data_IF_755044368784
#
_entry.id   IF_755044368784
#
_cell.length_a   1.000
_cell.length_b   1.000
_cell.length_c   1.000
_cell.angle_alpha   90.00
_cell.angle_beta   90.00
_cell.angle_gamma   90.00
#
_symmetry.space_group_name_H-M   'P 1'
#
loop_
_entity.id
_entity.type
_entity.pdbx_description
1 polymer ?
#
# COMPACT_ATOMS: atom_id res chain seq x y z
N UNK A 1 -16.50 -3.15 -5.68
CA UNK A 1 -16.73 -2.86 -6.99
C UNK A 1 -15.18 -2.29 -6.91
N UNK A 2 -14.41 -2.68 -8.09
CA UNK A 2 -13.37 -2.27 -8.37
C UNK A 2 -13.48 -0.52 -8.87
N UNK A 3 -12.75 0.39 -8.59
CA UNK A 3 -12.14 1.88 -8.30
C UNK A 3 -11.41 2.60 -9.36
N UNK A 4 -11.88 3.87 -9.40
CA UNK A 4 -10.57 4.60 -10.73
C UNK A 4 -9.97 4.97 -9.81
N UNK A 5 -8.55 5.25 -10.13
CA UNK A 5 -7.69 6.00 -9.17
C UNK A 5 -6.98 7.50 -10.56
N UNK A 6 -7.01 8.40 -9.88
CA UNK A 6 -6.77 9.62 -10.49
C UNK A 6 -5.62 10.13 -9.45
N UNK A 7 -4.40 10.58 -10.45
CA UNK A 7 -3.33 11.34 -9.60
C UNK A 7 -3.03 12.89 -10.43
N UNK A 8 -3.18 13.28 -9.56
CA UNK A 8 -3.38 14.83 -10.55
C UNK A 8 -2.22 16.06 -10.14
N UNK A 9 -1.46 16.39 -10.62
CA UNK A 9 -0.27 17.32 -10.03
C UNK A 9 -0.04 16.74 -8.59
N UNK A 10 0.35 15.70 -8.60
CA UNK A 10 0.64 15.56 -7.15
C UNK A 10 2.73 15.69 -6.80
N UNK A 11 2.81 16.72 -6.11
CA UNK A 11 4.26 16.91 -5.72
C UNK A 11 4.25 16.15 -4.36
N UNK A 12 5.18 15.26 -3.57
CA UNK A 12 5.93 15.27 -2.78
C UNK A 12 6.86 15.56 -1.85
N UNK A 13 7.16 16.56 -1.31
CA UNK A 13 8.72 17.50 -0.50
C UNK A 13 9.03 16.80 0.88
N UNK A 14 9.71 16.41 1.19
CA UNK A 14 10.31 16.05 2.31
C UNK A 14 10.73 17.10 3.23
N UNK A 15 10.81 17.65 4.65
CA UNK A 15 11.90 18.68 4.78
C UNK A 15 10.59 19.49 5.47
N UNK A 16 11.39 20.78 6.40
CA UNK A 16 10.41 21.55 7.23
C UNK A 16 10.37 22.70 6.27
N UNK A 17 10.45 23.01 5.30
CA UNK A 17 10.22 24.36 4.32
C UNK A 17 9.49 23.69 2.96
N UNK A 18 8.70 22.98 3.01
CA UNK A 18 8.52 21.88 1.69
C UNK A 18 7.94 23.58 0.36
N UNK A 19 7.32 24.14 0.81
CA UNK A 19 6.60 24.88 0.07
C UNK A 19 7.77 26.05 -1.15
N UNK A 20 9.23 26.02 -0.41
CA UNK A 20 10.33 26.58 -0.91
C UNK A 20 10.69 25.40 -2.07
N UNK A 21 10.72 24.53 -1.69
CA UNK A 21 11.01 23.76 -3.18
C UNK A 21 10.51 22.92 -3.59
N UNK A 22 9.29 23.40 -3.40
CA UNK A 22 7.89 22.99 -4.37
C UNK A 22 8.08 24.38 -5.05
N UNK A 23 8.14 25.59 -5.42
CA UNK A 23 8.31 26.92 -6.10
C UNK A 23 9.46 26.16 -6.96
N UNK A 24 10.79 25.99 -6.55
CA UNK A 24 11.74 25.63 -7.14
C UNK A 24 11.51 24.81 -8.14
N UNK A 25 10.56 23.24 -7.66
CA UNK A 25 10.12 22.22 -8.62
C UNK A 25 9.17 22.98 -9.85
N UNK A 26 8.60 23.75 -9.34
CA UNK A 26 7.19 24.32 -10.36
C UNK A 26 8.54 24.99 -11.45
N UNK A 27 9.50 25.30 -11.26
CA UNK A 27 10.33 26.52 -12.30
C UNK A 27 11.11 25.51 -12.66
N UNK A 28 11.31 24.11 -12.58
CA UNK A 28 11.90 23.43 -13.61
C UNK A 28 13.69 23.19 -13.22
N UNK A 29 13.96 23.46 -11.77
CA UNK A 29 15.00 23.49 -11.09
C UNK A 29 14.88 22.27 -10.50
N UNK A 30 16.18 21.11 -11.13
CA UNK A 30 16.53 19.69 -11.17
C UNK A 30 16.13 19.31 -9.36
N UNK A 31 16.27 18.01 -8.99
CA UNK A 31 16.08 17.99 -7.79
C UNK A 31 17.52 17.92 -6.60
N UNK A 32 18.39 17.59 -7.33
CA UNK A 32 19.51 17.75 -6.77
C UNK A 32 19.89 19.45 -6.52
N UNK A 33 19.80 20.34 -7.24
CA UNK A 33 20.17 21.84 -6.92
C UNK A 33 18.61 22.35 -5.77
N UNK A 34 17.52 21.64 -5.75
CA UNK A 34 16.79 22.08 -5.00
C UNK A 34 17.24 21.61 -3.35
N UNK A 35 17.87 20.55 -3.38
CA UNK A 35 18.20 19.55 -2.65
C UNK A 35 19.18 20.06 -1.49
N UNK A 36 20.44 21.01 -2.50
CA UNK A 36 21.67 21.56 -2.13
C UNK A 36 21.01 23.42 -1.64
N UNK A 37 20.02 23.77 -2.56
CA UNK A 37 19.66 25.08 -1.95
C UNK A 37 18.96 25.37 -0.81
N UNK A 38 17.85 23.89 -0.72
CA UNK A 38 16.77 23.89 0.53
C UNK A 38 17.09 23.18 1.24
N UNK A 39 17.69 22.38 1.40
CA UNK A 39 17.87 20.65 2.42
C UNK A 39 16.59 20.10 2.43
N UNK A 40 15.37 20.41 1.27
CA UNK A 40 14.58 19.92 1.27
C UNK A 40 14.41 18.52 -0.25
N UNK A 41 14.02 17.69 0.29
CA UNK A 41 14.10 16.15 -1.14
C UNK A 41 12.47 16.34 -1.39
N UNK A 42 12.73 16.83 -3.10
CA UNK A 42 11.33 16.10 -4.25
C UNK A 42 11.79 14.53 -4.26
N UNK A 43 10.46 14.24 -3.55
CA UNK A 43 10.51 12.43 -3.73
C UNK A 43 9.54 11.92 -4.91
N UNK A 44 8.15 12.79 -4.74
CA UNK A 44 7.43 13.06 -5.80
C UNK A 44 7.36 14.24 -6.86
N UNK A 45 7.54 13.95 -8.13
CA UNK A 45 7.74 15.34 -8.80
C UNK A 45 6.37 15.15 -9.84
N UNK A 46 5.56 16.36 -9.77
CA UNK A 46 4.46 16.00 -11.19
C UNK A 46 3.96 15.01 -11.55
N UNK A 47 3.23 13.82 -10.56
CA UNK A 47 3.00 12.69 -11.01
C UNK A 47 1.48 12.80 -11.20
N UNK A 48 1.33 12.11 -12.32
CA UNK A 48 0.03 12.58 -12.98
C UNK A 48 -0.22 10.80 -13.64
N UNK A 49 -1.24 10.30 -13.47
CA UNK A 49 -1.94 9.22 -13.63
C UNK A 49 -3.06 8.68 -14.04
N UNK A 50 -3.60 7.92 -14.04
CA UNK A 50 -4.85 7.28 -14.09
C UNK A 50 -4.84 6.11 -14.30
N UNK A 51 -5.82 5.17 -13.00
CA UNK A 51 -5.75 3.93 -13.15
C UNK A 51 -7.35 3.70 -13.35
N UNK A 52 -7.43 2.80 -14.33
CA UNK A 52 -8.83 2.07 -14.71
C UNK A 52 -9.25 1.02 -13.81
N UNK A 53 -10.80 1.47 -13.57
CA UNK A 53 -11.12 0.21 -12.53
C UNK A 53 -10.77 -1.25 -13.12
N UNK A 54 -10.39 -2.32 -12.28
CA UNK A 54 -9.81 -3.48 -12.34
C UNK A 54 -8.58 -3.72 -13.05
N UNK A 55 -8.17 -2.96 -13.21
CA UNK A 55 -6.68 -2.97 -14.09
C UNK A 55 -5.11 -2.80 -13.16
N UNK A 56 -4.63 -3.78 -13.31
CA UNK A 56 -3.21 -4.29 -12.73
C UNK A 56 -2.75 -3.22 -13.08
N UNK A 57 -2.12 -1.80 -12.51
CA UNK A 57 -0.98 -1.47 -12.91
C UNK A 57 0.35 -0.96 -12.16
N UNK A 58 1.59 -1.19 -13.00
CA UNK A 58 2.72 -1.37 -12.18
C UNK A 58 3.79 -0.16 -12.94
N UNK A 59 4.27 0.12 -10.78
CA UNK A 59 4.99 1.29 -10.81
C UNK A 59 6.54 0.80 -10.61
N UNK A 60 7.17 1.32 -11.96
CA UNK A 60 8.88 0.84 -11.81
C UNK A 60 9.83 1.81 -11.95
N UNK A 61 10.97 1.41 -11.45
CA UNK A 61 11.84 2.45 -11.15
C UNK A 61 13.22 2.34 -10.29
N UNK A 62 14.04 2.69 -10.62
CA UNK A 62 15.79 2.88 -9.62
C UNK A 62 15.21 3.20 -7.96
N UNK A 63 16.18 3.00 -7.04
CA UNK A 63 15.74 2.94 -5.65
C UNK A 63 15.64 4.05 -5.23
N UNK A 64 15.04 4.21 -4.40
CA UNK A 64 14.90 5.91 -4.07
C UNK A 64 14.33 6.86 -5.15
N UNK A 65 13.65 6.40 -5.96
CA UNK A 65 12.98 6.91 -7.34
C UNK A 65 11.59 7.73 -6.96
N UNK A 66 10.87 7.45 -5.81
CA UNK A 66 10.01 7.99 -4.89
C UNK A 66 8.66 6.87 -5.05
N UNK A 67 8.62 5.91 -5.54
CA UNK A 67 8.24 4.60 -5.62
C UNK A 67 6.77 4.22 -4.57
N UNK A 68 7.30 3.86 -3.14
CA UNK A 68 7.12 3.55 -2.29
C UNK A 68 6.08 4.67 -1.63
N UNK A 69 7.13 6.03 -1.64
CA UNK A 69 6.32 7.21 -1.35
C UNK A 69 4.93 7.40 -1.83
N UNK A 70 5.17 7.45 -3.43
CA UNK A 70 3.40 7.46 -4.45
C UNK A 70 2.30 6.43 -3.74
N UNK A 71 3.13 5.15 -3.82
CA UNK A 71 2.40 4.27 -3.37
C UNK A 71 1.16 4.49 -1.83
N UNK A 72 2.05 4.97 -1.20
CA UNK A 72 1.52 5.41 0.38
C UNK A 72 0.81 6.72 0.43
N UNK A 73 1.32 7.22 -0.66
CA UNK A 73 0.28 8.80 -1.18
C UNK A 73 -1.56 7.97 -1.64
N UNK A 74 -1.34 6.82 -1.90
CA UNK A 74 -2.79 6.73 -2.23
C UNK A 74 -3.58 6.32 -1.45
N UNK A 75 -3.07 5.88 -0.36
CA UNK A 75 -3.73 5.36 1.17
C UNK A 75 -4.14 6.68 2.26
N UNK A 76 -3.21 8.05 1.68
CA UNK A 76 -3.32 8.75 2.77
C UNK A 76 -2.21 8.64 3.89
N UNK A 77 -1.10 7.49 3.93
CA UNK A 77 -0.33 6.98 4.86
C UNK A 77 0.48 7.91 4.97
N UNK A 78 0.98 9.21 3.99
CA UNK A 78 1.52 10.43 3.66
C UNK A 78 0.86 11.04 2.80
N UNK A 79 1.32 12.74 3.72
CA UNK A 79 0.33 13.49 2.54
C UNK A 79 1.05 14.25 1.50
N UNK A 80 0.26 14.53 0.52
CA UNK A 80 1.14 15.18 -0.37
C UNK A 80 1.18 17.04 -0.59
N UNK A 81 2.63 17.60 -0.76
CA UNK A 81 3.24 18.80 -0.71
C UNK A 81 1.49 19.33 -1.84
N UNK A 82 1.22 19.04 -2.95
CA UNK A 82 0.48 19.62 -3.88
C UNK A 82 -0.09 18.57 -4.58
N UNK A 83 -1.14 18.91 -5.27
CA UNK A 83 -1.60 18.18 -6.00
C UNK A 83 -3.10 17.39 -5.35
N UNK A 84 -3.91 16.83 -6.37
CA UNK A 84 -5.12 15.89 -5.90
C UNK A 84 -4.45 14.71 -6.07
N UNK A 85 -5.13 13.58 -4.95
CA UNK A 85 -5.69 11.87 -5.13
C UNK A 85 -7.44 12.02 -5.34
N UNK A 86 -7.60 11.02 -6.59
CA UNK A 86 -9.21 10.96 -6.64
C UNK A 86 -9.20 9.48 -6.41
N UNK A 87 -10.16 9.09 -5.92
CA UNK A 87 -10.84 7.72 -5.88
C UNK A 87 -12.45 7.69 -6.26
N UNK A 88 -12.58 7.00 -7.26
CA UNK A 88 -14.52 7.15 -8.10
C UNK A 88 -14.67 8.84 -7.82
N UNK A 89 -13.69 9.71 -7.82
CA UNK A 89 -13.71 11.32 -8.41
C UNK A 89 -13.85 11.96 -6.71
N UNK A 90 -13.32 10.64 -5.79
CA UNK A 90 -13.55 11.57 -4.10
C UNK A 90 -12.20 12.16 -4.23
N UNK A 91 -11.89 12.83 -3.59
CA UNK A 91 -10.52 13.49 -3.52
C UNK A 91 -10.57 13.25 -1.93
N UNK A 92 -9.46 11.99 -1.86
CA UNK A 92 -9.09 11.50 -0.41
C UNK A 92 -8.43 12.35 0.47
N UNK A 93 -8.29 13.95 0.08
CA UNK A 93 -7.25 14.71 1.10
C UNK A 93 -8.86 15.55 1.84
N UNK A 94 -9.72 15.79 1.39
CA UNK A 94 -10.63 16.20 1.39
C UNK A 94 -11.44 15.62 2.51
N UNK A 95 -11.06 14.33 2.75
CA UNK A 95 -12.00 13.27 3.30
C UNK A 95 -11.58 13.43 5.10
N UNK A 96 -12.46 13.32 5.71
CA UNK A 96 -12.96 13.35 7.41
C UNK A 96 -11.46 12.52 7.67
N UNK A 97 -11.34 12.14 9.00
CA UNK A 97 -10.74 11.11 9.61
C UNK A 97 -11.11 9.63 9.85
N UNK A 98 -12.72 9.49 10.16
CA UNK A 98 -13.56 9.29 10.02
C UNK A 98 -14.03 8.45 8.88
N UNK A 99 -14.02 8.87 7.75
CA UNK A 99 -14.20 9.09 6.39
C UNK A 99 -13.08 8.12 5.60
N UNK A 100 -11.89 8.78 6.02
CA UNK A 100 -11.02 8.20 5.36
C UNK A 100 -10.57 6.24 5.96
N UNK A 101 -11.08 6.46 7.63
CA UNK A 101 -10.75 5.13 8.04
C UNK A 101 -11.60 4.14 7.85
N UNK A 102 -12.88 4.72 7.22
CA UNK A 102 -13.88 3.66 6.36
C UNK A 102 -13.82 3.12 5.41
N UNK A 103 -12.91 3.96 4.30
CA UNK A 103 -12.72 3.93 3.21
C UNK A 103 -10.85 2.99 3.47
N UNK A 104 -10.27 2.87 4.51
CA UNK A 104 -9.22 1.95 4.59
C UNK A 104 -9.84 0.50 5.02
N UNK A 105 -10.57 0.46 5.60
CA UNK A 105 -10.75 -0.42 6.40
C UNK A 105 -11.80 -1.56 5.16
N UNK A 106 -12.59 -0.54 4.12
CA UNK A 106 -13.58 -1.81 3.40
C UNK A 106 -12.88 -1.88 1.88
N UNK A 107 -11.99 -0.42 1.52
CA UNK A 107 -11.68 -0.02 -0.22
C UNK A 107 -10.68 -0.58 -0.37
N UNK A 108 -9.14 -0.47 0.49
CA UNK A 108 -8.11 -0.03 0.31
C UNK A 108 -7.34 -1.75 1.37
N UNK A 109 -6.33 -2.00 0.90
CA UNK A 109 -5.52 -2.73 1.56
C UNK A 109 -4.36 -2.80 1.11
N UNK A 110 -3.22 -3.31 1.97
CA UNK A 110 -2.07 -2.55 1.43
C UNK A 110 -1.02 -3.76 2.08
N UNK A 111 -0.23 -4.02 1.16
CA UNK A 111 1.16 -4.99 1.54
C UNK A 111 2.41 -4.48 1.69
N UNK A 112 2.96 -4.33 3.04
CA UNK A 112 4.02 -3.40 3.07
C UNK A 112 5.10 -4.44 2.50
N UNK A 113 6.37 -3.43 2.45
CA UNK A 113 7.86 -4.12 2.29
C UNK A 113 7.95 -4.95 3.12
N UNK A 114 8.16 -4.29 4.60
CA UNK A 114 8.21 -5.06 5.82
C UNK A 114 6.62 -5.69 6.15
N UNK A 115 6.94 -6.94 6.51
CA UNK A 115 5.84 -8.13 6.88
C UNK A 115 4.79 -7.30 7.48
N UNK A 116 4.79 -6.57 8.38
CA UNK A 116 4.27 -6.06 9.96
C UNK A 116 3.41 -6.84 10.12
N UNK A 117 3.79 -8.21 10.27
CA UNK A 117 2.68 -9.06 11.51
C UNK A 117 2.94 -8.77 12.70
N UNK A 118 2.06 -8.81 13.56
CA UNK A 118 2.14 -9.12 14.67
C UNK A 118 2.83 -10.28 15.57
N UNK A 119 3.41 -10.02 15.95
CA UNK A 119 4.34 -11.43 16.57
C UNK A 119 3.77 -12.38 17.70
N UNK A 120 2.93 -11.19 18.41
CA UNK A 120 1.85 -11.90 19.52
C UNK A 120 0.40 -12.40 18.92
N UNK A 121 0.42 -12.45 17.65
CA UNK A 121 -0.88 -13.16 16.91
C UNK A 121 -0.18 -14.44 16.17
N UNK A 122 -1.19 -15.45 16.06
CA UNK A 122 -1.20 -16.22 15.10
C UNK A 122 -1.27 -15.73 13.85
N UNK A 123 -0.76 -16.68 12.42
CA UNK A 123 -0.87 -16.94 11.27
C UNK A 123 -2.44 -16.36 11.15
N UNK A 124 -3.44 -17.27 11.32
CA UNK A 124 -4.90 -17.02 11.15
C UNK A 124 -5.37 -15.28 11.79
N UNK A 125 -4.68 -15.53 13.49
CA UNK A 125 -5.32 -14.00 13.63
C UNK A 125 -5.23 -12.61 12.66
N UNK A 126 -3.52 -12.91 12.57
CA UNK A 126 -3.04 -11.78 11.50
C UNK A 126 -3.68 -11.50 10.12
N UNK A 127 -4.30 -12.68 9.77
CA UNK A 127 -4.86 -12.16 8.42
C UNK A 127 -6.18 -11.92 8.40
N UNK A 128 -6.84 -12.68 10.13
CA UNK A 128 -8.14 -12.05 10.22
C UNK A 128 -8.31 -10.59 10.79
N UNK A 129 -7.29 -10.16 11.24
CA UNK A 129 -6.86 -9.10 11.86
C UNK A 129 -7.81 -7.29 11.33
N UNK A 130 -7.86 -7.27 10.00
CA UNK A 130 -8.88 -6.57 9.07
C UNK A 130 -10.07 -6.47 9.37
N UNK A 131 -10.18 -7.76 9.10
CA UNK A 131 -12.25 -7.91 9.45
C UNK A 131 -12.24 -7.94 10.88
N UNK A 132 -11.20 -8.18 11.64
CA UNK A 132 -11.85 -8.27 13.30
C UNK A 132 -11.60 -6.30 13.38
N UNK A 133 -11.22 -5.18 12.94
CA UNK A 133 -10.81 -3.99 13.35
C UNK A 133 -12.38 -3.46 12.21
N UNK A 134 -12.86 -4.07 11.41
CA UNK A 134 -14.15 -3.82 10.45
C UNK A 134 -15.17 -4.04 11.41
N UNK A 135 -14.98 -4.93 12.36
CA UNK A 135 -16.16 -5.54 13.23
C UNK A 135 -16.39 -6.71 12.56
N UNK A 136 -16.39 -7.48 11.82
CA UNK A 136 -16.73 -8.90 11.40
C UNK A 136 -16.89 -9.52 11.92
N UNK A 137 -17.84 -10.62 12.49
CA UNK A 137 -18.11 -11.78 13.42
C UNK A 137 -17.09 -12.46 13.43
N UNK A 138 -16.84 -13.61 14.43
CA UNK A 138 -15.28 -14.07 14.48
C UNK A 138 -15.73 -15.24 13.58
N UNK A 139 -16.83 -16.07 13.34
CA UNK A 139 -16.67 -17.18 12.39
C UNK A 139 -16.40 -16.46 10.79
N UNK A 140 -17.37 -15.71 10.29
CA UNK A 140 -17.07 -15.26 8.76
C UNK A 140 -15.76 -14.52 9.04
N UNK A 141 -15.14 -13.59 9.74
CA UNK A 141 -13.74 -13.26 9.41
C UNK A 141 -12.54 -14.63 9.45
N UNK A 142 -12.90 -15.16 10.68
CA UNK A 142 -11.69 -16.89 10.57
C UNK A 142 -12.18 -17.68 9.08
N UNK A 143 -13.56 -18.10 8.75
CA UNK A 143 -13.18 -18.39 7.48
C UNK A 143 -12.74 -17.56 5.96
N UNK A 144 -13.01 -16.43 6.19
CA UNK A 144 -11.95 -15.57 5.20
C UNK A 144 -10.94 -15.73 4.76
N UNK A 145 -10.36 -15.36 6.49
CA UNK A 145 -8.94 -15.88 6.42
C UNK A 145 -8.16 -16.84 6.11
N UNK A 146 -8.95 -18.34 6.59
CA UNK A 146 -8.54 -19.38 5.79
C UNK A 146 -8.48 -19.52 4.21
N UNK A 147 -9.70 -18.89 4.25
CA UNK A 147 -9.49 -19.06 2.22
C UNK A 147 -8.70 -17.79 1.69
N UNK A 148 -8.38 -17.07 2.33
CA UNK A 148 -6.90 -16.80 1.88
C UNK A 148 -5.95 -17.03 2.17
N UNK A 149 -5.58 -17.48 3.14
CA UNK A 149 -4.39 -18.04 3.50
C UNK A 149 -4.28 -19.56 2.40
N UNK A 150 -5.24 -20.29 2.09
CA UNK A 150 -5.45 -21.29 1.47
C UNK A 150 -4.64 -20.67 -0.34
N UNK A 151 -5.02 -20.15 -1.01
CA UNK A 151 -4.76 -19.18 -1.73
C UNK A 151 -3.23 -18.55 -1.69
N UNK A 152 -2.42 -18.63 -0.81
CA UNK A 152 -1.12 -18.27 -0.72
C UNK A 152 -0.59 -19.41 -0.41
N UNK A 153 -1.33 -21.17 -0.32
CA UNK A 153 -0.43 -21.86 -0.40
C UNK A 153 -0.18 -21.76 1.16
N UNK A 154 -0.90 -21.43 2.55
CA UNK A 154 -0.32 -21.60 4.07
C UNK A 154 -1.58 -22.16 4.66
N UNK A 155 -2.59 -22.83 3.93
CA UNK A 155 -3.67 -23.45 4.99
C UNK A 155 -3.26 -24.25 6.06
N UNK A 156 -2.36 -24.79 6.46
CA UNK A 156 -1.82 -25.78 7.37
C UNK A 156 -1.20 -24.97 8.74
N UNK A 157 -1.12 -23.86 8.20
CA UNK A 157 0.13 -22.53 8.98
C UNK A 157 -1.11 -21.87 10.21
N UNK A 158 -2.16 -21.85 10.11
CA UNK A 158 -2.73 -21.11 10.91
C UNK A 158 -2.70 -20.74 12.11
N UNK A 159 -2.61 -21.86 13.35
CA UNK A 159 -2.00 -21.84 14.20
C UNK A 159 -0.82 -21.11 14.74
N UNK A 160 0.22 -21.06 13.99
CA UNK A 160 1.58 -20.85 13.99
C UNK A 160 1.53 -19.18 13.98
N UNK A 161 3.12 -19.17 14.79
CA UNK A 161 3.80 -17.33 15.01
C UNK A 161 4.08 -17.24 13.81
N UNK A 162 4.63 -15.75 13.84
CA UNK A 162 5.36 -15.07 12.71
C UNK A 162 6.78 -15.70 12.96
N UNK A 163 7.44 -16.03 13.89
CA UNK A 163 8.10 -16.35 14.04
C UNK A 163 8.80 -17.98 13.95
N UNK A 164 7.62 -18.61 14.19
CA UNK A 164 7.75 -19.77 13.17
C UNK A 164 8.17 -19.90 11.80
N UNK A 165 7.86 -18.88 11.01
CA UNK A 165 7.80 -19.03 9.64
C UNK A 165 9.07 -18.21 8.85
N UNK A 166 9.18 -18.90 7.88
CA UNK A 166 10.14 -18.23 6.84
C UNK A 166 9.95 -16.93 6.02
N UNK A 167 10.61 -15.53 6.19
CA UNK A 167 10.67 -14.43 5.85
C UNK A 167 9.65 -14.49 4.36
N UNK A 168 9.82 -15.99 3.23
CA UNK A 168 8.71 -15.74 2.31
C UNK A 168 7.11 -15.83 2.94
N UNK A 169 7.09 -16.78 4.02
CA UNK A 169 5.82 -17.31 4.31
C UNK A 169 5.45 -16.22 5.13
N UNK A 170 6.03 -15.20 6.04
CA UNK A 170 5.62 -14.22 6.73
C UNK A 170 5.30 -12.62 5.51
N UNK A 171 5.70 -12.67 4.14
CA UNK A 171 5.27 -12.18 3.15
C UNK A 171 3.95 -12.83 2.81
N UNK A 172 3.68 -14.03 2.22
CA UNK A 172 2.49 -14.10 2.06
C UNK A 172 1.18 -14.55 3.45
N UNK A 173 1.99 -14.53 4.05
CA UNK A 173 0.37 -13.98 5.40
C UNK A 173 0.50 -12.83 5.63
N UNK A 174 1.19 -11.69 4.67
CA UNK A 174 1.08 -10.29 4.50
C UNK A 174 0.13 -10.33 3.70
N UNK A 175 -0.13 -10.65 2.40
CA UNK A 175 -0.52 -10.96 1.85
C UNK A 175 -1.62 -11.31 1.51
N UNK A 176 -2.21 -12.60 2.41
CA UNK A 176 -3.63 -13.00 2.43
C UNK A 176 -3.98 -12.21 3.48
N UNK A 177 -3.68 -11.38 4.51
CA UNK A 177 -3.87 -10.71 5.67
C UNK A 177 -4.64 -9.55 4.60
N UNK A 178 -3.88 -8.72 3.17
CA UNK A 178 -4.56 -8.01 2.83
C UNK A 178 -5.73 -8.61 1.63
N UNK A 179 -5.94 -9.78 1.06
CA UNK A 179 -6.62 -10.57 0.36
C UNK A 179 -8.05 -10.50 1.49
N UNK A 180 -7.62 -11.08 2.79
CA UNK A 180 -8.82 -11.61 3.83
C UNK A 180 -10.17 -10.40 3.26
N UNK A 181 -9.75 -8.89 3.25
CA UNK A 181 -10.39 -8.09 3.18
C UNK A 181 -11.73 -8.07 2.22
N UNK A 182 -11.14 -8.72 1.13
CA UNK A 182 -11.60 -8.49 -0.41
C UNK A 182 -11.85 -7.13 -0.98
N UNK A 183 -10.34 -6.43 -0.54
CA UNK A 183 -10.46 -4.96 -1.20
C UNK A 183 -10.74 -4.76 -2.74
N UNK A 184 -11.48 -3.44 -2.67
CA UNK A 184 -11.73 -2.20 -4.25
C UNK A 184 -10.24 -2.02 -4.68
N UNK A 185 -9.30 -1.66 -4.01
CA UNK A 185 -7.70 -1.65 -4.19
C UNK A 185 -6.99 -1.99 -3.38
N UNK A 186 -5.79 -2.72 -4.00
CA UNK A 186 -4.76 -3.44 -3.43
C UNK A 186 -3.46 -3.00 -3.59
N UNK A 187 -3.07 -2.13 -2.75
CA UNK A 187 -1.85 -1.33 -3.41
C UNK A 187 -0.41 -2.64 -2.72
N UNK A 188 0.81 -2.38 -3.43
CA UNK A 188 1.52 -3.44 -3.20
C UNK A 188 3.01 -2.38 -3.09
N UNK A 189 3.71 -2.40 -1.76
CA UNK A 189 5.14 -1.86 -1.95
C UNK A 189 6.13 -2.81 -1.67
N UNK A 190 6.71 -3.05 -2.99
CA UNK A 190 7.64 -4.37 -2.91
C UNK A 190 7.14 -5.58 -2.72
N UNK A 191 6.29 -5.63 -2.59
CA UNK A 191 5.79 -6.85 -1.85
C UNK A 191 5.96 -8.31 -2.30
N UNK A 192 6.57 -8.56 -3.18
CA UNK A 192 7.73 -9.98 -4.04
C UNK A 192 9.12 -9.24 -3.89
N UNK A 193 9.74 -8.91 -3.44
CA UNK A 193 11.15 -8.38 -3.59
C UNK A 193 11.63 -9.36 -2.16
N UNK A 194 11.25 -10.14 -1.02
CA UNK A 194 12.17 -11.22 -0.50
C UNK A 194 11.44 -12.68 -1.05
N UNK A 195 10.92 -12.96 -2.01
CA UNK A 195 10.37 -14.08 -2.65
C UNK A 195 11.79 -14.32 -3.32
N UNK A 196 11.60 -15.39 -3.37
CA UNK A 196 12.78 -16.48 -4.17
C UNK A 196 11.84 -16.44 -5.77
N UNK A 197 12.67 -16.00 -7.03
CA UNK A 197 11.93 -16.15 -8.45
C UNK A 197 11.11 -17.26 -8.16
N UNK A 198 10.67 -18.45 -8.47
CA UNK A 198 9.82 -19.52 -8.41
C UNK A 198 7.91 -18.79 -7.89
N UNK A 199 8.69 -18.52 -6.46
CA UNK A 199 7.42 -18.45 -5.72
C UNK A 199 6.94 -16.93 -6.22
N UNK A 200 7.83 -16.19 -6.37
CA UNK A 200 7.10 -14.88 -7.20
C UNK A 200 6.55 -15.23 -8.17
N UNK A 201 6.92 -16.04 -8.96
CA UNK A 201 5.91 -16.32 -10.77
C UNK A 201 4.52 -16.93 -10.33
N UNK A 202 4.69 -17.86 -9.17
CA UNK A 202 3.35 -18.46 -8.81
C UNK A 202 2.54 -17.48 -8.35
N UNK A 203 3.01 -16.53 -7.11
CA UNK A 203 2.14 -15.66 -6.50
C UNK A 203 1.68 -14.50 -7.65
N UNK A 204 2.49 -14.22 -8.34
CA UNK A 204 2.18 -13.42 -9.94
C UNK A 204 0.61 -14.08 -10.28
N UNK A 205 0.91 -15.01 -11.13
CA UNK A 205 -0.66 -15.44 -11.65
C UNK A 205 -1.76 -15.66 -10.73
N UNK A 206 -1.64 -15.94 -9.24
CA UNK A 206 -3.10 -15.90 -8.46
C UNK A 206 -3.41 -14.66 -8.02
N UNK A 207 -2.67 -13.33 -8.82
CA UNK A 207 -3.81 -11.80 -8.44
C UNK A 207 -4.20 -11.32 -9.87
#
# INVERSE_FOLDING_TARGET
>A
MAQQIIIDHVFKVFGDAPEQALALARQGVDKQAILERTGQSVAVWDANLRIEAGEIFVIMGLSGSGKSTLVRLLNRLIEPTSGRILIDGQDIHQLSDAALRALRRKDISMVFQSFALMPHMTVLQNTAFGLELAGVDRATREHAALAALEQVGLAGWGASYPDELSGGMQQRVGLARALAADPAILLMDEAFSALDPIIRTEMQSEL
#
